data_IF_598624928469
#
_entry.id   IF_598624928469
#
_cell.length_a   1.000
_cell.length_b   1.000
_cell.length_c   1.000
_cell.angle_alpha   90.00
_cell.angle_beta   90.00
_cell.angle_gamma   90.00
#
_symmetry.space_group_name_H-M   'P 1'
#
loop_
_entity.id
_entity.type
_entity.pdbx_description
1 polymer ?
#
# COMPACT_ATOMS: atom_id res chain seq x y z
N UNK A 1 13.60 -14.24 10.93
CA UNK A 1 12.58 -13.45 10.11
C UNK A 1 12.44 -12.05 9.36
N UNK A 2 11.40 -11.62 8.85
CA UNK A 2 11.61 -10.17 7.94
C UNK A 2 10.42 -10.15 7.77
N UNK A 3 10.13 -8.42 8.44
CA UNK A 3 8.57 -7.68 8.00
C UNK A 3 9.29 -6.96 6.73
N UNK A 4 8.02 -6.43 5.88
CA UNK A 4 8.58 -5.70 4.86
C UNK A 4 7.86 -4.58 4.76
N UNK A 5 8.15 -3.52 4.68
CA UNK A 5 7.52 -2.43 4.08
C UNK A 5 7.61 -1.94 2.84
N UNK A 6 6.51 -1.56 2.03
CA UNK A 6 7.25 -1.15 0.36
C UNK A 6 5.86 -0.82 0.07
N UNK A 7 6.59 0.23 -1.17
CA UNK A 7 5.95 0.93 -1.88
C UNK A 7 6.69 1.26 -3.25
N UNK A 8 6.25 1.60 -4.45
CA UNK A 8 6.64 2.02 -5.66
C UNK A 8 7.08 3.63 -6.09
N UNK A 9 7.76 3.83 -5.91
CA UNK A 9 8.66 5.16 -6.42
C UNK A 9 8.67 5.48 -7.67
N UNK A 10 8.19 4.87 -8.77
CA UNK A 10 8.11 5.34 -10.11
C UNK A 10 6.35 5.83 -10.35
N UNK A 11 6.49 6.82 -11.59
CA UNK A 11 5.09 6.84 -12.03
C UNK A 11 5.05 7.02 -13.67
N UNK A 12 4.12 7.37 -13.88
CA UNK A 12 4.05 7.57 -15.91
C UNK A 12 4.61 8.33 -16.02
N UNK A 13 5.03 9.32 -15.73
CA UNK A 13 6.12 10.31 -16.00
C UNK A 13 5.60 10.91 -17.81
N UNK A 14 5.99 10.94 -18.22
CA UNK A 14 5.46 11.98 -19.56
C UNK A 14 4.32 11.46 -20.06
N UNK A 15 3.11 12.03 -20.11
CA UNK A 15 1.66 11.36 -21.04
C UNK A 15 1.84 12.33 -22.45
N UNK A 16 2.02 11.89 -23.32
CA UNK A 16 1.44 11.96 -25.01
C UNK A 16 -0.26 12.07 -25.37
N UNK A 17 0.17 12.78 -26.52
CA UNK A 17 -1.27 13.20 -26.86
C UNK A 17 -1.87 14.23 -26.17
N UNK A 18 -1.77 14.50 -25.33
CA UNK A 18 -2.66 15.87 -24.28
C UNK A 18 -2.52 17.18 -25.48
N UNK A 19 -3.62 18.01 -25.50
CA UNK A 19 -3.79 19.21 -25.43
C UNK A 19 -2.41 20.19 -25.98
N UNK A 20 -2.08 21.04 -27.00
CA UNK A 20 -0.86 21.68 -27.05
C UNK A 20 -1.23 22.77 -25.46
N UNK A 21 0.04 22.74 -25.01
CA UNK A 21 0.42 23.18 -23.51
C UNK A 21 -0.27 23.11 -22.41
N UNK A 22 -1.19 22.01 -22.42
CA UNK A 22 -1.46 21.01 -21.42
C UNK A 22 -0.28 20.66 -20.46
N UNK A 23 -0.40 20.49 -19.27
CA UNK A 23 0.77 20.01 -18.35
C UNK A 23 0.73 18.64 -18.71
N UNK A 24 1.57 18.11 -19.17
CA UNK A 24 1.90 16.49 -19.70
C UNK A 24 2.91 15.96 -18.71
N UNK A 25 3.09 16.21 -17.21
CA UNK A 25 3.88 15.79 -16.32
C UNK A 25 3.14 15.04 -15.57
N UNK A 26 3.20 13.78 -15.30
CA UNK A 26 2.65 12.93 -14.39
C UNK A 26 3.14 13.19 -13.00
N UNK A 27 2.71 13.83 -12.01
CA UNK A 27 3.76 13.86 -11.14
C UNK A 27 4.09 13.05 -10.19
N UNK A 28 2.98 12.18 -9.79
CA UNK A 28 2.99 10.99 -9.11
C UNK A 28 2.64 11.23 -7.27
N UNK A 29 2.42 12.53 -7.37
CA UNK A 29 1.84 13.23 -5.67
C UNK A 29 1.29 12.39 -4.61
N UNK A 30 0.03 11.49 -4.97
CA UNK A 30 -0.54 11.05 -4.76
C UNK A 30 0.07 9.49 -4.78
N UNK A 31 -0.04 9.20 -5.78
CA UNK A 31 0.37 7.64 -6.74
C UNK A 31 1.73 7.82 -7.41
N UNK A 32 2.86 7.68 -6.59
CA UNK A 32 2.70 7.15 -5.06
C UNK A 32 3.76 7.57 -4.35
N UNK A 33 4.35 8.81 -4.13
CA UNK A 33 4.92 9.86 -3.07
C UNK A 33 4.71 9.54 -1.64
N UNK A 34 2.87 9.02 -1.89
CA UNK A 34 2.48 8.90 -0.39
C UNK A 34 3.02 7.41 0.08
N UNK A 35 2.58 6.70 -0.33
CA UNK A 35 3.39 5.17 -0.02
C UNK A 35 5.20 5.26 0.45
N UNK A 36 5.80 5.96 -0.49
CA UNK A 36 7.30 6.08 -0.35
C UNK A 36 7.33 6.79 0.94
N UNK A 37 6.82 8.07 1.15
CA UNK A 37 6.91 8.87 2.59
C UNK A 37 6.08 8.05 3.83
N UNK A 38 5.41 7.56 3.39
CA UNK A 38 4.52 6.48 4.38
C UNK A 38 5.67 5.42 4.99
N UNK A 39 6.50 4.66 3.86
CA UNK A 39 7.76 3.90 4.30
C UNK A 39 9.07 4.76 4.73
N UNK A 40 9.16 5.90 4.33
CA UNK A 40 10.10 6.27 5.16
C UNK A 40 10.20 6.84 6.63
N UNK A 41 8.97 7.20 6.54
CA UNK A 41 8.31 7.76 7.91
C UNK A 41 8.22 6.35 9.00
N UNK A 42 7.70 5.08 8.22
CA UNK A 42 7.96 3.90 9.32
C UNK A 42 9.47 3.58 9.70
N UNK A 43 10.76 3.93 8.51
CA UNK A 43 11.65 3.43 8.32
C UNK A 43 12.45 4.58 9.20
N UNK A 44 12.19 5.75 9.38
CA UNK A 44 12.67 7.13 10.50
C UNK A 44 12.50 6.11 12.06
N UNK A 45 10.89 5.72 12.21
CA UNK A 45 10.58 5.05 13.51
C UNK A 45 11.40 3.82 13.98
N UNK A 46 11.55 3.41 13.29
CA UNK A 46 12.63 2.12 13.53
C UNK A 46 13.57 1.95 13.33
N UNK A 47 14.46 3.39 13.46
CA UNK A 47 15.87 3.20 13.37
C UNK A 47 16.36 3.03 14.73
N UNK A 48 15.49 3.43 15.38
CA UNK A 48 16.34 3.20 17.15
C UNK A 48 15.43 2.56 17.56
N UNK A 49 14.56 1.66 17.16
CA UNK A 49 13.89 0.49 18.53
C UNK A 49 14.18 -1.11 18.47
N UNK A 50 14.82 -1.42 19.14
CA UNK A 50 15.12 -2.90 18.74
C UNK A 50 13.68 -3.57 18.88
N UNK A 51 14.07 -4.37 17.57
CA UNK A 51 12.70 -5.67 17.18
C UNK A 51 13.44 -7.17 17.13
N UNK A 52 12.28 -7.75 17.38
CA UNK A 52 12.59 -8.73 17.71
C UNK A 52 12.55 -9.73 15.92
N UNK A 53 12.20 -9.17 14.89
CA UNK A 53 12.24 -9.22 13.72
C UNK A 53 13.20 -8.24 12.55
N UNK A 54 14.32 -8.12 12.06
CA UNK A 54 13.99 -7.57 10.93
C UNK A 54 13.40 -6.88 10.07
N UNK A 55 13.48 -5.64 9.89
CA UNK A 55 12.33 -5.05 8.95
C UNK A 55 13.27 -4.48 7.57
N UNK A 56 12.66 -4.47 7.18
CA UNK A 56 13.12 -4.50 5.16
C UNK A 56 12.14 -3.56 4.70
N UNK A 57 12.46 -2.40 4.53
CA UNK A 57 12.13 -0.74 3.65
C UNK A 57 12.01 -1.28 2.19
N UNK A 58 11.35 -1.22 1.30
CA UNK A 58 11.51 -1.46 0.07
C UNK A 58 11.23 -0.83 -1.26
N UNK A 59 12.08 0.60 -1.93
CA UNK A 59 11.09 1.64 -2.28
C UNK A 59 11.45 0.87 -4.04
N UNK A 60 10.28 -0.06 -4.56
CA UNK A 60 10.03 -0.59 -5.93
C UNK A 60 9.87 0.30 -6.66
N UNK A 61 10.33 -0.41 -8.18
CA UNK A 61 10.06 0.57 -9.42
C UNK A 61 9.77 -0.12 -10.39
N UNK A 62 8.85 0.13 -11.42
CA UNK A 62 8.30 -0.20 -12.66
C UNK A 62 6.91 -0.70 -12.10
N UNK A 63 5.95 -0.55 -11.03
CA UNK A 63 5.04 -0.92 -10.93
C UNK A 63 4.18 -0.44 -11.77
N UNK A 64 4.24 0.91 -12.19
CA UNK A 64 3.29 1.35 -13.59
C UNK A 64 3.26 0.64 -15.04
N UNK A 65 4.97 -0.22 -15.39
CA UNK A 65 4.98 -0.86 -15.98
C UNK A 65 4.27 -2.24 -16.21
N UNK A 66 3.71 -2.38 -15.02
CA UNK A 66 3.46 -4.12 -14.88
C UNK A 66 3.89 -4.56 -13.91
N UNK A 67 4.29 -3.73 -12.48
CA UNK A 67 4.72 -4.89 -11.30
C UNK A 67 6.12 -5.49 -11.59
N UNK A 68 7.14 -5.08 -12.64
CA UNK A 68 8.20 -5.17 -12.94
C UNK A 68 9.37 -5.26 -11.84
N UNK A 69 9.53 -4.25 -10.57
CA UNK A 69 10.38 -4.02 -9.84
C UNK A 69 9.83 -5.49 -8.45
N UNK A 70 8.46 -5.52 -8.37
CA UNK A 70 8.14 -6.66 -7.11
C UNK A 70 8.39 -7.61 -7.79
N UNK A 71 8.62 -8.15 -9.27
CA UNK A 71 8.16 -9.19 -9.66
C UNK A 71 9.78 -9.94 -9.59
N UNK A 72 10.59 -8.87 -9.99
CA UNK A 72 12.33 -9.25 -10.20
C UNK A 72 12.66 -9.35 -8.82
N UNK A 73 11.97 -8.54 -7.75
CA UNK A 73 12.97 -8.66 -6.20
C UNK A 73 12.26 -10.18 -5.88
N UNK A 74 10.73 -10.28 -5.77
CA UNK A 74 10.26 -11.51 -5.36
C UNK A 74 10.73 -13.24 -5.87
N UNK A 75 11.23 -12.81 -7.50
CA UNK A 75 12.13 -13.80 -8.39
C UNK A 75 13.64 -14.09 -7.51
N UNK A 76 14.06 -13.22 -7.45
CA UNK A 76 15.45 -13.37 -7.30
C UNK A 76 15.92 -12.19 -5.46
N UNK A 77 15.12 -12.61 -4.55
CA UNK A 77 15.11 -11.79 -3.28
C UNK A 77 16.61 -12.27 -2.91
N UNK A 78 16.98 -11.36 -1.96
CA UNK A 78 18.47 -11.18 -1.72
C UNK A 78 18.25 -11.59 0.06
N UNK A 79 17.22 -12.14 0.44
CA UNK A 79 16.69 -12.74 1.47
C UNK A 79 15.87 -14.35 1.06
N UNK A 80 15.86 -15.47 1.59
CA UNK A 80 14.83 -16.47 1.66
C UNK A 80 12.98 -16.03 2.30
N UNK A 81 12.58 -15.91 0.93
CA UNK A 81 10.77 -15.46 0.96
C UNK A 81 10.01 -16.32 1.92
N UNK A 82 10.69 -17.43 2.36
CA UNK A 82 9.77 -18.30 3.71
C UNK A 82 10.31 -17.92 5.01
N UNK A 83 10.93 -16.53 4.99
CA UNK A 83 11.52 -15.95 6.41
C UNK A 83 10.64 -14.49 6.53
N UNK A 84 9.94 -14.32 5.46
CA UNK A 84 9.08 -13.04 5.43
C UNK A 84 7.82 -13.46 5.74
N UNK A 85 7.45 -12.83 7.03
CA UNK A 85 6.54 -13.47 8.07
C UNK A 85 5.37 -12.28 7.91
N UNK A 86 5.28 -11.34 7.37
CA UNK A 86 4.39 -10.27 6.61
C UNK A 86 4.98 -9.25 6.21
N UNK A 87 4.13 -8.95 5.24
CA UNK A 87 4.01 -7.82 4.14
C UNK A 87 3.24 -6.50 3.58
N UNK A 88 3.55 -5.57 4.15
CA UNK A 88 2.53 -3.91 3.84
C UNK A 88 3.03 -3.51 3.17
N UNK A 89 1.77 -3.05 1.99
CA UNK A 89 2.49 -2.39 1.11
C UNK A 89 1.34 -0.93 0.52
N UNK A 90 1.98 0.04 0.53
CA UNK A 90 1.31 1.49 0.69
C UNK A 90 1.57 1.68 -0.80
N UNK A 91 0.11 2.33 -1.35
CA UNK A 91 0.05 2.94 -2.44
C UNK A 91 -0.90 3.45 -2.62
N UNK A 92 -1.11 4.60 -3.29
CA UNK A 92 -1.76 5.60 -2.91
C UNK A 92 -2.45 5.77 -1.86
N UNK A 93 -1.60 6.16 -0.88
CA UNK A 93 -2.64 6.38 0.66
C UNK A 93 -2.98 7.97 0.64
N UNK A 94 -4.16 8.06 0.25
CA UNK A 94 -4.98 8.97 0.44
C UNK A 94 -5.18 10.27 1.13
N UNK A 95 -4.87 11.57 1.10
CA UNK A 95 -4.47 12.83 2.25
C UNK A 95 -5.91 12.93 2.68
N UNK A 96 -7.01 12.17 2.57
CA UNK A 96 -8.20 13.04 2.89
C UNK A 96 -8.67 13.34 4.54
N UNK A 97 -7.54 12.94 5.12
CA UNK A 97 -8.13 13.29 6.79
C UNK A 97 -8.22 11.98 7.28
N UNK A 98 -8.73 11.79 8.67
CA UNK A 98 -8.66 11.10 9.33
C UNK A 98 -10.25 10.19 9.18
N UNK A 99 -10.12 8.95 9.08
CA UNK A 99 -10.95 7.56 8.82
C UNK A 99 -11.14 7.12 10.16
N UNK A 100 -12.50 6.65 10.16
CA UNK A 100 -13.40 5.60 11.22
C UNK A 100 -12.49 4.19 10.64
N UNK A 101 -12.82 3.96 9.51
CA UNK A 101 -12.32 3.02 9.02
C UNK A 101 -11.12 2.74 8.32
N UNK A 102 -10.54 1.67 7.78
CA UNK A 102 -9.62 1.30 6.80
C UNK A 102 -9.72 0.28 5.93
N UNK A 103 -9.58 0.73 4.36
CA UNK A 103 -9.84 -0.20 3.56
C UNK A 103 -8.73 -1.41 3.92
N UNK A 104 -9.53 -2.81 3.32
CA UNK A 104 -8.24 -3.81 2.95
C UNK A 104 -9.17 -4.41 1.54
N UNK A 105 -7.82 -4.40 0.82
CA UNK A 105 -7.85 -5.04 -0.59
C UNK A 105 -7.38 -6.10 -0.41
N UNK A 106 -8.07 -7.13 -0.99
CA UNK A 106 -8.12 -9.04 -1.08
C UNK A 106 -8.69 -9.21 0.55
N UNK A 107 -9.22 -8.46 1.40
CA UNK A 107 -9.81 -9.25 2.91
C UNK A 107 -10.08 -10.83 2.51
N UNK A 108 -9.77 -11.20 3.86
CA UNK A 108 -9.58 -12.38 4.29
C UNK A 108 -8.56 -13.41 3.44
N UNK A 109 -7.23 -12.64 2.75
CA UNK A 109 -5.98 -13.54 1.91
C UNK A 109 -5.25 -13.96 3.48
N UNK A 110 -5.16 -12.95 4.76
CA UNK A 110 -3.81 -13.61 5.59
C UNK A 110 -4.61 -13.60 7.09
N UNK A 111 -4.36 -13.44 8.12
CA UNK A 111 -4.12 -13.45 9.08
C UNK A 111 -3.78 -11.99 9.43
N UNK A 112 -3.09 -11.80 8.83
CA UNK A 112 -2.54 -9.88 9.46
C UNK A 112 -3.58 -9.08 9.58
N UNK A 113 -5.19 -9.34 8.51
CA UNK A 113 -6.13 -8.67 8.87
C UNK A 113 -7.14 -8.73 10.19
N UNK A 114 -6.66 -10.20 11.19
CA UNK A 114 -7.20 -10.41 12.58
C UNK A 114 -5.84 -9.24 13.55
N UNK A 115 -4.73 -9.40 13.00
CA UNK A 115 -3.99 -8.40 13.70
C UNK A 115 -4.49 -6.93 13.49
N UNK A 116 -4.77 -6.43 12.37
CA UNK A 116 -4.98 -5.20 11.96
C UNK A 116 -6.51 -5.10 12.68
N UNK A 117 -7.49 -5.77 12.45
CA UNK A 117 -9.01 -5.48 13.57
C UNK A 117 -8.33 -5.40 14.76
N UNK A 118 -7.89 -5.96 15.82
CA UNK A 118 -7.24 -5.74 16.68
C UNK A 118 -6.91 -4.93 17.14
N UNK A 119 -5.84 -4.11 16.52
CA UNK A 119 -5.06 -2.62 16.84
C UNK A 119 -5.99 -1.51 16.17
N UNK A 120 -7.00 -1.76 15.36
CA UNK A 120 -7.73 -0.62 14.61
C UNK A 120 -9.24 -0.71 16.21
N UNK A 121 -9.75 -1.53 16.64
CA UNK A 121 -10.28 -1.65 17.81
C UNK A 121 -10.09 -0.84 18.40
N UNK A 122 -8.90 -0.87 19.22
CA UNK A 122 -8.39 -0.33 20.25
C UNK A 122 -8.28 1.43 20.06
N UNK A 123 -8.22 1.83 18.73
CA UNK A 123 -8.95 3.48 18.74
C UNK A 123 -9.93 3.26 18.16
N UNK A 124 -10.93 2.43 17.84
CA UNK A 124 -12.45 2.42 17.67
C UNK A 124 -12.77 2.79 16.00
N UNK A 125 -11.56 2.25 15.49
CA UNK A 125 -11.35 2.09 14.34
C UNK A 125 -12.07 0.96 13.69
N UNK A 126 -12.44 0.14 12.50
CA UNK A 126 -12.47 -0.95 11.36
C UNK A 126 -12.17 -1.13 10.68
N UNK A 127 -12.07 -2.25 10.15
CA UNK A 127 -11.89 -2.57 8.52
C UNK A 127 -12.54 -2.37 7.89
N UNK A 128 -12.66 -2.19 6.88
CA UNK A 128 -13.62 -2.00 5.25
C UNK A 128 -13.17 -2.86 4.22
N UNK A 129 -13.99 -3.92 3.64
CA UNK A 129 -12.92 -4.68 3.12
C UNK A 129 -13.38 -4.02 2.00
N UNK A 130 -12.59 -4.58 0.63
CA UNK A 130 -13.01 -3.56 -0.87
C UNK A 130 -14.03 -3.17 -1.12
N UNK A 131 -14.30 -1.76 -1.15
CA UNK A 131 -15.74 -1.87 -2.30
C UNK A 131 -16.55 -2.10 -3.48
N UNK A 132 -15.31 -2.38 -4.11
CA UNK A 132 -15.41 -2.56 -5.73
C UNK A 132 -14.06 -4.00 -6.05
N UNK A 133 -14.56 -5.30 -5.16
CA UNK A 133 -13.56 -6.18 -5.94
C UNK A 133 -13.45 -7.35 -6.82
N UNK A 134 -14.58 -6.29 -7.88
CA UNK A 134 -14.31 -7.22 -9.26
C UNK A 134 -13.82 -5.76 -10.06
N UNK A 135 -13.37 -4.45 -9.55
CA UNK A 135 -11.78 -4.43 -10.13
C UNK A 135 -10.74 -5.00 -10.40
N UNK A 136 -10.65 -5.64 -9.45
CA UNK A 136 -9.41 -6.60 -9.24
C UNK A 136 -8.47 -6.04 -8.45
N UNK A 137 -8.41 -4.75 -7.93
CA UNK A 137 -7.19 -3.95 -7.21
C UNK A 137 -6.31 -4.99 -6.36
N UNK A 138 -6.94 -6.48 -6.23
CA UNK A 138 -5.75 -7.18 -5.58
C UNK A 138 -4.97 -7.71 -6.41
N UNK A 139 -4.78 -7.77 -7.66
CA UNK A 139 -4.05 -7.87 -8.40
C UNK A 139 -3.34 -6.92 -9.11
N UNK A 140 -3.51 -5.92 -8.72
CA UNK A 140 -2.98 -4.60 -9.86
C UNK A 140 -1.87 -3.53 -8.88
N UNK A 141 -1.35 -4.13 -7.48
CA UNK A 141 -0.03 -3.52 -6.78
C UNK A 141 0.94 -4.36 -6.49
N UNK A 142 1.89 -4.60 -6.23
CA UNK A 142 3.38 -5.17 -5.75
C UNK A 142 2.97 -5.92 -4.86
N UNK A 143 2.31 -6.07 -3.75
CA UNK A 143 1.88 -7.02 -2.45
C UNK A 143 1.58 -8.56 -3.81
N UNK A 144 0.89 -8.43 -4.93
CA UNK A 144 0.92 -9.68 -5.56
C UNK A 144 1.59 -10.65 -6.01
N UNK A 145 2.93 -9.67 -6.02
CA UNK A 145 4.27 -10.21 -6.40
C UNK A 145 4.95 -11.53 -5.23
N UNK A 146 4.80 -10.90 -3.93
CA UNK A 146 4.87 -11.69 -2.75
C UNK A 146 3.55 -12.56 -2.59
N UNK A 147 2.36 -12.34 -2.35
CA UNK A 147 1.54 -13.04 -2.21
C UNK A 147 1.39 -14.09 -3.43
N UNK A 148 1.78 -14.42 -4.36
CA UNK A 148 1.86 -15.55 -5.31
C UNK A 148 2.94 -16.76 -4.87
N UNK A 149 3.88 -16.26 -3.87
CA UNK A 149 4.92 -17.07 -3.31
C UNK A 149 4.69 -17.25 -1.87
N UNK A 150 3.49 -17.43 -1.20
CA UNK A 150 3.11 -17.59 -0.13
C UNK A 150 3.73 -16.61 0.85
N UNK A 151 3.91 -15.24 0.14
CA UNK A 151 4.62 -14.42 1.71
C UNK A 151 3.23 -13.86 1.88
N UNK A 152 2.64 -13.63 3.82
CA UNK A 152 1.73 -13.15 4.16
C UNK A 152 1.89 -11.52 3.81
N UNK A 153 0.71 -11.31 2.79
CA UNK A 153 0.59 -9.68 2.43
C UNK A 153 -0.27 -8.78 3.14
N UNK A 154 -0.59 -7.49 3.47
CA UNK A 154 -1.79 -6.62 3.82
C UNK A 154 -1.72 -5.40 2.96
N UNK A 155 -2.20 -5.37 1.95
CA UNK A 155 -2.33 -4.15 1.15
C UNK A 155 -3.63 -3.39 1.93
N UNK A 156 -3.39 -2.38 2.70
CA UNK A 156 -4.36 -1.55 2.87
C UNK A 156 -4.06 -0.04 2.44
N UNK A 157 -5.55 0.95 2.70
CA UNK A 157 -5.74 2.25 1.79
C UNK A 157 -6.51 2.70 3.17
N UNK A 158 -6.29 4.37 2.62
CA UNK A 158 -7.41 4.97 3.42
C UNK A 158 -8.97 4.71 3.66
N UNK A 159 -9.61 4.87 4.81
CA UNK A 159 -11.08 4.81 4.37
C UNK A 159 -11.76 5.72 3.67
N UNK A 160 -13.38 5.42 3.71
CA UNK A 160 -13.98 6.72 3.30
C UNK A 160 -15.00 6.99 4.68
N UNK A 161 -14.94 6.22 5.57
CA UNK A 161 -15.64 7.08 6.78
C UNK A 161 -14.75 7.55 7.32
N UNK A 162 -15.25 9.34 6.68
CA UNK A 162 -14.49 10.33 7.52
C UNK A 162 -14.81 10.72 9.00
N UNK A 163 -13.73 10.96 9.91
CA UNK A 163 -14.46 11.40 11.20
C UNK A 163 -15.23 12.60 11.26
N UNK A 164 -15.20 13.73 10.16
CA UNK A 164 -15.87 14.70 10.23
C UNK A 164 -16.60 14.23 8.45
N UNK A 165 -17.69 14.19 8.24
CA UNK A 165 -18.87 14.28 7.18
C UNK A 165 -19.00 12.51 7.04
N UNK A 166 -18.38 11.84 7.23
CA UNK A 166 -18.74 10.42 7.02
C UNK A 166 -18.40 10.10 5.85
N UNK A 167 -19.41 8.95 5.62
CA UNK A 167 -18.63 7.84 4.20
C UNK A 167 -19.15 8.59 3.52
N UNK A 168 -20.23 9.44 3.22
CA UNK A 168 -20.59 10.20 2.19
C UNK A 168 -19.75 11.30 1.09
N UNK A 169 -19.25 12.30 2.41
CA UNK A 169 -18.16 13.25 2.67
C UNK A 169 -16.85 12.22 1.92
N UNK A 170 -16.50 11.42 2.40
CA UNK A 170 -15.26 10.69 2.02
C UNK A 170 -15.47 9.46 0.48
N UNK A 171 -16.40 9.59 0.28
CA UNK A 171 -16.67 9.05 -1.19
C UNK A 171 -16.59 10.01 -2.34
N UNK A 172 -17.01 11.53 -1.64
CA UNK A 172 -17.29 12.63 -2.77
C UNK A 172 -15.81 12.58 -3.13
N UNK A 173 -14.42 12.46 -2.01
CA UNK A 173 -13.29 13.31 -2.45
C UNK A 173 -12.54 11.92 -3.67
N UNK A 174 -13.11 10.90 -3.28
CA UNK A 174 -12.37 9.92 -4.83
C UNK A 174 -12.67 9.89 -6.03
N UNK A 175 -13.58 11.13 -6.54
CA UNK A 175 -14.17 10.70 -7.61
C UNK A 175 -13.29 12.64 -8.61
#
# INVERSE_FOLDING_TARGET
EYILFMAHWDHIGIVDGLAPNADNIANGAVDNATGIAAVMEFAKRFSDVKTDRSIMFLALTLEESGLLGSEYFAKYPPIELSNVVAGFNYDAVLPTGLTKDMVVIGYGASELEDILEQELDKSGRYINPDPSPEKGFFYRSDHISFAKRGVPVLYSGGGFDLVDGGKEAGLSLIH
#
